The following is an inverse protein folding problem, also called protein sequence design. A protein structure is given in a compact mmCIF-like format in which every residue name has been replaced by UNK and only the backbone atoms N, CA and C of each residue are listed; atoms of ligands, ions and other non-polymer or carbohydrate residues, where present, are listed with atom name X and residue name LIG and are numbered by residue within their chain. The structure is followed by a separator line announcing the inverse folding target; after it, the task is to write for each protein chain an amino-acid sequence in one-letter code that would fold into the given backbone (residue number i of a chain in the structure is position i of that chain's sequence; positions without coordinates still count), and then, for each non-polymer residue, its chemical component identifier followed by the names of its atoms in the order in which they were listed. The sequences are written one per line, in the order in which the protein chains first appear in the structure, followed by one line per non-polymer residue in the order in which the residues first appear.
data_IF_631330819397
#
_entry.id   IF_631330819397
#
_cell.length_a   1.000
_cell.length_b   1.000
_cell.length_c   1.000
_cell.angle_alpha   90.00
_cell.angle_beta   90.00
_cell.angle_gamma   90.00
#
_symmetry.space_group_name_H-M   'P 1'
#
loop_
_entity.id
_entity.type
_entity.pdbx_description
1 polymer ?
#
# COMPACT_ATOMS: atom_id res chain seq x y z
N UNK A 1 -21.29 50.97 -18.41
CA UNK A 1 -22.57 50.27 -17.63
C UNK A 1 -22.88 49.08 -17.99
N UNK A 2 -22.78 48.93 -19.82
CA UNK A 2 -23.26 47.35 -19.81
C UNK A 2 -21.99 46.45 -19.18
N UNK A 3 -21.15 46.62 -18.63
CA UNK A 3 -19.90 45.49 -18.38
C UNK A 3 -20.53 44.49 -17.13
N UNK A 4 -21.15 45.77 -16.44
CA UNK A 4 -21.87 45.22 -15.02
C UNK A 4 -23.05 44.45 -15.15
N UNK A 5 -23.69 44.64 -16.26
CA UNK A 5 -25.29 43.89 -16.61
C UNK A 5 -24.80 42.45 -17.28
N UNK A 6 -24.10 42.38 -18.09
CA UNK A 6 -23.17 41.05 -18.68
C UNK A 6 -22.63 40.27 -17.63
N UNK A 7 -21.88 40.91 -16.40
CA UNK A 7 -21.10 40.14 -15.40
C UNK A 7 -22.29 39.55 -14.52
N UNK A 8 -23.03 39.70 -14.65
CA UNK A 8 -24.38 39.67 -13.92
C UNK A 8 -25.13 38.31 -14.51
N UNK A 9 -25.22 38.82 -15.79
CA UNK A 9 -25.67 37.54 -16.74
C UNK A 9 -25.36 36.41 -16.74
N UNK A 10 -23.68 36.43 -16.72
CA UNK A 10 -22.79 35.29 -16.89
C UNK A 10 -22.84 34.53 -15.85
N UNK A 11 -22.72 35.10 -14.56
CA UNK A 11 -22.99 34.71 -13.06
C UNK A 11 -24.26 33.76 -13.03
N UNK A 12 -25.00 34.36 -13.25
CA UNK A 12 -26.47 33.88 -13.05
C UNK A 12 -27.30 32.64 -14.54
N UNK A 13 -26.48 32.60 -15.33
CA UNK A 13 -26.37 31.94 -16.99
C UNK A 13 -26.13 30.45 -16.57
N UNK A 14 -26.96 29.82 -16.43
CA UNK A 14 -27.10 28.31 -15.91
C UNK A 14 -25.82 27.65 -16.95
N UNK A 15 -26.34 27.68 -18.26
CA UNK A 15 -25.54 27.45 -19.09
C UNK A 15 -24.23 27.48 -19.57
N UNK A 16 -23.91 29.23 -19.18
CA UNK A 16 -22.42 29.21 -18.68
C UNK A 16 -21.71 28.99 -17.52
N UNK A 17 -22.35 28.92 -16.56
CA UNK A 17 -21.79 28.57 -15.30
C UNK A 17 -21.95 26.48 -15.06
N UNK A 18 -21.84 26.32 -16.15
CA UNK A 18 -22.08 24.73 -16.20
C UNK A 18 -20.59 24.51 -17.27
N UNK A 19 -20.62 25.33 -18.63
CA UNK A 19 -19.87 25.22 -19.51
C UNK A 19 -18.29 25.34 -19.04
N UNK A 20 -18.51 26.53 -18.23
CA UNK A 20 -17.06 27.47 -17.91
C UNK A 20 -16.29 26.46 -17.33
N UNK A 21 -15.47 25.75 -17.46
CA UNK A 21 -14.40 25.71 -15.72
C UNK A 21 -14.37 26.38 -14.91
N UNK A 22 -14.30 25.72 -13.70
CA UNK A 22 -14.26 26.26 -12.37
C UNK A 22 -12.74 26.89 -12.65
N UNK A 23 -12.70 28.23 -12.28
CA UNK A 23 -11.22 28.74 -12.28
C UNK A 23 -11.51 29.37 -10.40
N UNK A 24 -11.63 28.35 -10.17
CA UNK A 24 -12.05 28.44 -8.18
C UNK A 24 -10.68 28.25 -7.96
N UNK A 25 -10.47 29.15 -6.56
CA UNK A 25 -9.18 29.29 -5.76
C UNK A 25 -8.14 28.19 -6.23
N UNK A 26 -7.08 28.77 -6.61
CA UNK A 26 -5.86 27.98 -6.72
C UNK A 26 -5.85 26.64 -5.63
N UNK A 27 -6.08 25.35 -6.43
CA UNK A 27 -5.67 24.24 -5.68
C UNK A 27 -5.31 24.11 -4.15
N UNK A 28 -5.38 24.09 -3.25
CA UNK A 28 -4.67 24.15 -2.23
C UNK A 28 -3.08 23.41 -2.02
N UNK A 29 -2.76 23.98 -1.95
CA UNK A 29 -1.08 23.14 -1.93
C UNK A 29 -1.12 21.46 -1.50
N UNK A 30 -1.08 21.00 -2.63
CA UNK A 30 -0.89 19.58 -1.74
C UNK A 30 -0.26 19.13 -0.67
N UNK A 31 -1.48 18.42 -0.09
CA UNK A 31 -1.11 17.82 1.43
C UNK A 31 0.48 17.42 1.14
N UNK A 32 1.38 17.31 1.39
CA UNK A 32 2.38 16.99 1.41
C UNK A 32 2.17 15.81 2.85
N UNK A 33 1.83 14.48 2.72
CA UNK A 33 2.39 13.36 3.34
C UNK A 33 3.69 13.53 3.79
N UNK A 34 3.67 13.65 5.62
CA UNK A 34 5.77 13.64 5.78
C UNK A 34 6.40 12.19 4.98
N UNK A 35 7.35 12.45 4.63
CA UNK A 35 8.62 11.68 3.86
C UNK A 35 8.98 10.65 4.98
N UNK A 36 8.64 9.40 5.28
CA UNK A 36 8.94 8.59 6.16
C UNK A 36 10.57 8.54 6.26
N UNK A 37 10.87 8.47 7.74
CA UNK A 37 12.29 8.25 8.07
C UNK A 37 12.92 7.19 7.91
N UNK A 38 12.39 5.82 7.90
CA UNK A 38 12.74 4.33 7.79
C UNK A 38 11.80 3.53 7.25
N UNK A 39 12.35 2.39 6.70
CA UNK A 39 11.58 1.31 5.66
C UNK A 39 10.07 0.74 6.71
N UNK A 40 8.88 0.80 5.44
CA UNK A 40 8.03 0.22 6.60
C UNK A 40 7.45 1.19 7.42
N UNK A 41 7.31 2.51 7.45
CA UNK A 41 7.25 3.36 8.55
C UNK A 41 5.49 3.86 8.43
N UNK A 42 5.41 4.25 6.81
CA UNK A 42 4.17 4.91 6.09
C UNK A 42 3.94 3.86 5.15
N UNK A 43 3.14 3.04 5.00
CA UNK A 43 2.57 2.46 3.88
C UNK A 43 1.47 2.92 3.23
N UNK A 44 1.37 2.57 2.10
CA UNK A 44 0.02 2.73 1.52
C UNK A 44 -0.73 0.87 0.98
N UNK A 45 -1.99 1.06 0.95
CA UNK A 45 -2.83 0.13 1.01
C UNK A 45 -3.81 0.31 0.32
N UNK A 46 -4.00 -0.91 -1.12
CA UNK A 46 -5.29 -0.72 -1.81
C UNK A 46 -5.53 -2.28 -2.46
N UNK A 47 -7.01 -2.45 -2.61
CA UNK A 47 -7.69 -3.34 -3.50
C UNK A 47 -7.32 -3.57 -4.86
N UNK A 48 -6.71 -4.72 -5.49
CA UNK A 48 -6.74 -5.02 -6.51
C UNK A 48 -7.32 -5.69 -6.95
N UNK A 49 -8.71 -5.88 -7.57
CA UNK A 49 -10.31 -6.52 -7.79
C UNK A 49 -10.48 -7.28 -9.40
N UNK A 50 -11.17 -8.15 -9.57
CA UNK A 50 -11.44 -8.15 -10.63
C UNK A 50 -9.93 -8.86 -11.40
N UNK A 51 -8.87 -9.98 -10.89
CA UNK A 51 -8.08 -10.45 -11.62
C UNK A 51 -8.70 -11.86 -12.05
N UNK A 52 -8.27 -12.01 -12.82
CA UNK A 52 -8.44 -14.01 -13.16
C UNK A 52 -8.18 -14.25 -12.38
N UNK A 53 -8.87 -15.29 -12.31
CA UNK A 53 -8.50 -16.38 -10.75
C UNK A 53 -6.96 -17.45 -10.93
N UNK A 54 -6.49 -17.35 -10.47
CA UNK A 54 -4.78 -17.56 -10.38
C UNK A 54 -4.60 -18.16 -9.54
N UNK A 55 -3.45 -19.44 -9.00
CA UNK A 55 -3.17 -20.16 -8.15
C UNK A 55 -4.02 -21.57 -8.14
N UNK A 56 -3.34 -22.49 -6.63
CA UNK A 56 -3.87 -23.79 -6.33
C UNK A 56 -5.40 -23.49 -5.76
N UNK A 57 -5.57 -22.34 -4.95
CA UNK A 57 -6.93 -21.01 -4.55
C UNK A 57 -7.64 -20.60 -5.05
N UNK A 58 -7.44 -20.59 -6.50
CA UNK A 58 -8.02 -19.52 -7.59
C UNK A 58 -8.55 -18.59 -6.91
N UNK A 59 -7.62 -17.41 -6.50
CA UNK A 59 -7.65 -16.08 -5.63
C UNK A 59 -8.20 -15.35 -7.06
N UNK A 60 -8.78 -14.43 -6.58
CA UNK A 60 -9.41 -12.98 -7.94
C UNK A 60 -9.22 -11.67 -7.66
N UNK A 61 -8.17 -11.65 -6.00
CA UNK A 61 -8.23 -10.13 -5.66
C UNK A 61 -6.88 -10.68 -5.21
N UNK A 62 -6.45 -9.04 -5.39
CA UNK A 62 -4.92 -9.15 -4.17
C UNK A 62 -4.95 -7.78 -3.28
N UNK A 63 -4.45 -7.56 -2.31
CA UNK A 63 -4.14 -6.88 -1.25
C UNK A 63 -2.75 -6.06 -1.79
N UNK A 64 -2.76 -4.60 -1.99
CA UNK A 64 -1.58 -3.85 -2.50
C UNK A 64 -0.51 -3.65 -1.23
N UNK A 65 0.31 -3.29 -0.66
CA UNK A 65 1.04 -2.94 0.40
C UNK A 65 2.08 -2.29 -0.26
N UNK A 66 2.15 -0.84 -0.48
CA UNK A 66 3.29 0.08 -0.50
C UNK A 66 4.26 0.66 0.36
N UNK A 67 5.23 0.31 0.69
CA UNK A 67 6.08 1.13 1.75
C UNK A 67 6.62 2.40 0.80
N UNK A 68 6.32 3.70 1.52
CA UNK A 68 6.51 4.96 0.77
C UNK A 68 7.97 5.10 1.10
N UNK A 69 8.33 4.48 1.88
CA UNK A 69 10.16 4.90 1.71
C UNK A 69 10.88 3.85 0.52
N UNK A 70 10.81 2.80 0.80
CA UNK A 70 11.48 2.02 -0.45
C UNK A 70 10.85 1.81 -1.76
N UNK A 71 9.05 2.05 -1.55
CA UNK A 71 8.35 2.31 -3.02
C UNK A 71 8.56 0.48 -3.26
N UNK A 72 8.52 -0.36 -2.32
CA UNK A 72 8.33 -1.72 -2.70
C UNK A 72 7.45 -2.28 -2.50
N UNK A 73 6.29 -2.95 -2.90
CA UNK A 73 4.72 -3.71 -3.17
C UNK A 73 4.90 -5.06 -2.33
N UNK A 74 4.27 -5.39 -1.70
CA UNK A 74 3.75 -6.32 -0.93
C UNK A 74 2.80 -6.84 -1.74
N UNK A 75 2.11 -8.14 -1.94
CA UNK A 75 1.28 -8.60 -2.41
C UNK A 75 0.31 -9.29 -1.50
N UNK A 76 -0.56 -9.97 -1.16
CA UNK A 76 -1.60 -10.86 -0.57
C UNK A 76 -2.60 -10.77 -1.32
N UNK A 77 -2.61 -12.39 -1.77
CA UNK A 77 -3.87 -12.90 -2.36
C UNK A 77 -4.91 -13.29 -1.63
N UNK A 78 -6.13 -12.74 -2.36
CA UNK A 78 -7.81 -12.99 -1.55
C UNK A 78 -8.84 -13.38 -2.49
N UNK A 79 -10.08 -13.81 -1.55
CA UNK A 79 -11.20 -13.42 -2.62
C UNK A 79 -11.59 -12.22 -2.43
N UNK A 80 -11.80 -12.10 -3.27
CA UNK A 80 -13.12 -10.69 -3.63
C UNK A 80 -14.10 -10.42 -2.68
N UNK A 81 -14.70 -11.56 -2.15
CA UNK A 81 -15.83 -12.07 -1.46
C UNK A 81 -15.21 -11.88 0.00
N UNK A 82 -14.38 -11.70 0.17
CA UNK A 82 -13.48 -12.31 1.64
C UNK A 82 -14.07 -11.39 2.80
N UNK A 83 -14.01 -11.63 3.70
CA UNK A 83 -14.90 -11.10 4.83
C UNK A 83 -13.83 -10.30 5.81
N UNK A 84 -13.77 -9.21 6.33
CA UNK A 84 -12.97 -7.95 6.60
C UNK A 84 -12.17 -8.43 7.11
N UNK A 85 -13.18 -8.83 8.68
CA UNK A 85 -12.22 -9.28 9.80
C UNK A 85 -11.23 -10.61 9.41
N UNK A 86 -11.55 -11.64 8.72
CA UNK A 86 -10.46 -12.45 8.19
C UNK A 86 -9.58 -11.81 7.50
N UNK A 87 -9.80 -10.97 6.41
CA UNK A 87 -8.78 -10.22 6.26
C UNK A 87 -7.83 -9.34 6.91
N UNK A 88 -8.19 -8.29 7.86
CA UNK A 88 -7.43 -8.03 8.87
C UNK A 88 -6.48 -8.67 9.49
N UNK A 89 -6.96 -9.81 10.27
CA UNK A 89 -6.48 -10.94 10.40
C UNK A 89 -5.19 -11.65 10.09
N UNK A 90 -5.52 -12.02 8.75
CA UNK A 90 -4.64 -11.96 7.85
C UNK A 90 -3.27 -11.20 7.32
N UNK A 91 -3.64 -9.85 7.64
CA UNK A 91 -2.84 -8.86 7.29
C UNK A 91 -1.84 -8.63 8.61
N UNK A 92 -2.58 -8.71 9.61
CA UNK A 92 -1.76 -8.18 11.30
C UNK A 92 -0.86 -10.07 11.33
N UNK A 93 -1.59 -10.70 11.08
CA UNK A 93 -0.67 -12.48 11.00
C UNK A 93 0.81 -12.61 10.50
N UNK A 94 1.03 -12.23 9.15
CA UNK A 94 1.43 -12.16 8.13
C UNK A 94 2.37 -10.77 7.90
N UNK A 95 1.62 -9.69 7.63
CA UNK A 95 2.52 -8.80 7.07
C UNK A 95 3.17 -7.89 8.65
N UNK A 96 2.57 -7.58 9.82
CA UNK A 96 2.57 -7.07 10.68
C UNK A 96 3.79 -7.92 11.89
N UNK A 97 3.70 -9.07 11.85
CA UNK A 97 4.83 -10.15 12.29
C UNK A 97 5.77 -10.10 11.61
N UNK A 98 5.74 -9.81 10.33
CA UNK A 98 7.51 -9.67 9.59
C UNK A 98 8.11 -8.19 9.35
N UNK A 99 7.05 -7.52 9.47
CA UNK A 99 7.87 -5.82 9.25
C UNK A 99 7.29 -4.91 10.64
N UNK A 100 6.80 -5.53 11.62
CA UNK A 100 6.80 -4.66 12.73
C UNK A 100 5.61 -3.91 12.23
N UNK A 101 5.40 -3.58 13.94
CA UNK A 101 3.62 -2.37 13.37
C UNK A 101 4.21 -0.63 12.81
N UNK A 102 3.47 -0.49 11.43
CA UNK A 102 3.52 0.46 10.78
C UNK A 102 2.44 2.09 12.09
N UNK A 103 3.55 3.42 11.73
CA UNK A 103 3.36 4.31 12.27
C UNK A 103 1.96 5.12 11.30
N UNK A 104 1.95 4.92 9.80
CA UNK A 104 0.47 5.21 9.56
C UNK A 104 0.04 4.72 8.33
N UNK A 105 -0.91 4.73 8.26
CA UNK A 105 -1.80 3.40 7.11
C UNK A 105 -2.46 4.54 6.15
N UNK A 106 -1.82 4.59 4.87
CA UNK A 106 -2.56 5.55 4.01
C UNK A 106 -3.67 4.80 2.64
N UNK A 107 -4.82 4.80 2.64
CA UNK A 107 -5.82 3.85 2.12
C UNK A 107 -6.86 5.05 1.62
N UNK A 108 -6.87 4.24 0.01
CA UNK A 108 -8.05 5.06 -1.23
C UNK A 108 -9.56 4.71 -0.79
N UNK A 109 -9.66 4.78 0.57
CA UNK A 109 -10.99 4.36 0.86
C UNK A 109 -11.95 3.63 0.20
N UNK A 110 -11.30 2.50 0.10
CA UNK A 110 -12.07 0.58 -0.50
C UNK A 110 -13.26 0.59 0.88
N UNK A 111 -14.46 0.48 0.28
CA UNK A 111 -15.58 0.13 1.08
C UNK A 111 -15.16 -0.92 2.20
N UNK A 112 -13.98 -2.30 1.68
CA UNK A 112 -13.89 -2.77 2.30
C UNK A 112 -12.65 -2.62 3.47
N UNK A 113 -11.78 -1.49 3.53
CA UNK A 113 -10.60 -0.83 4.22
C UNK A 113 -11.61 0.03 5.11
N UNK A 114 -12.70 0.38 4.71
CA UNK A 114 -13.19 1.50 5.54
C UNK A 114 -14.22 1.12 6.73
N UNK A 115 -14.36 -0.45 6.98
CA UNK A 115 -15.29 -0.88 7.83
C UNK A 115 -14.71 -0.21 9.25
N UNK A 116 -16.01 -0.70 10.11
CA UNK A 116 -15.65 -0.24 11.51
C UNK A 116 -14.51 -1.35 12.30
N UNK A 117 -14.06 -2.22 12.06
CA UNK A 117 -12.93 -2.63 11.92
C UNK A 117 -11.77 -2.57 11.75
N UNK A 118 -11.55 -2.01 10.56
CA UNK A 118 -10.48 -1.28 9.76
C UNK A 118 -10.50 0.16 10.25
N UNK A 119 -11.44 0.48 10.81
CA UNK A 119 -10.96 1.92 11.52
C UNK A 119 -10.16 1.73 13.03
N UNK A 120 -10.81 0.85 13.42
CA UNK A 120 -10.20 0.26 15.12
C UNK A 120 -9.12 -0.45 15.20
N UNK A 121 -8.97 -0.86 14.75
CA UNK A 121 -7.95 -2.43 14.83
C UNK A 121 -6.52 -1.25 14.82
N UNK A 122 -5.93 -0.64 13.73
CA UNK A 122 -4.95 -0.07 13.43
C UNK A 122 -4.51 1.14 14.94
N UNK A 123 -6.39 1.96 15.11
CA UNK A 123 -6.29 2.20 16.91
C UNK A 123 -5.32 1.94 17.85
N UNK A 124 -6.19 0.37 17.91
CA UNK A 124 -5.47 -0.20 19.29
C UNK A 124 -3.89 -0.28 19.25
N UNK A 125 -3.43 -0.70 17.97
CA UNK A 125 -1.83 -0.50 17.92
C UNK A 125 -0.83 0.40 17.76
N UNK A 126 -2.08 1.66 17.97
CA UNK A 126 -0.66 3.20 17.69
C UNK A 126 -0.19 3.14 16.25
N UNK A 127 -1.34 2.83 15.66
CA UNK A 127 -1.51 2.96 14.41
C UNK A 127 -2.35 4.03 13.43
N UNK A 128 -1.54 5.22 12.94
CA UNK A 128 -2.38 6.07 12.36
C UNK A 128 -2.73 5.71 10.83
N UNK A 129 -4.79 5.44 10.57
CA UNK A 129 -5.10 5.22 9.51
C UNK A 129 -5.69 6.57 9.11
N UNK A 130 -4.74 7.51 7.40
CA UNK A 130 -5.28 8.02 6.75
C UNK A 130 -6.10 7.30 5.51
N UNK A 131 -7.05 8.30 5.15
CA UNK A 131 -7.83 8.21 3.67
C UNK A 131 -7.42 9.29 2.73
N UNK A 132 -7.26 8.87 1.59
CA UNK A 132 -6.68 9.55 0.31
C UNK A 132 -8.46 10.07 -0.11
N UNK A 133 -7.65 11.06 -0.69
CA UNK A 133 -9.08 12.36 -1.30
C UNK A 133 -9.23 11.57 -2.47
N UNK A 134 -10.51 11.21 -2.40
CA UNK A 134 -11.48 10.68 -4.10
C UNK A 134 -10.74 11.74 -5.15
N UNK A 135 -10.64 10.73 -6.24
CA UNK A 135 -10.37 11.34 -7.43
C UNK A 135 -8.93 11.98 -7.56
N UNK A 136 -8.23 11.87 -6.94
CA UNK A 136 -6.95 12.50 -7.35
C UNK A 136 -5.81 11.49 -7.52
N UNK A 137 -5.45 10.25 -8.28
CA UNK A 137 -4.40 9.71 -8.55
C UNK A 137 -3.45 10.40 -8.61
N UNK A 138 -2.75 10.75 -7.51
CA UNK A 138 -1.56 11.61 -7.45
C UNK A 138 -0.01 9.97 -6.86
N UNK A 139 -0.55 8.78 -7.08
CA UNK A 139 0.04 7.82 -6.21
C UNK A 139 0.79 7.20 -6.79
N UNK A 140 1.82 7.61 -7.67
CA UNK A 140 3.05 6.58 -8.07
C UNK A 140 3.09 5.32 -7.46
N UNK A 141 3.45 5.42 -6.20
CA UNK A 141 3.65 4.61 -5.68
C UNK A 141 2.75 3.10 -5.67
N UNK A 142 1.87 2.88 -5.79
CA UNK A 142 0.57 2.01 -6.09
C UNK A 142 1.07 1.67 -7.83
N UNK A 143 0.52 2.31 -8.29
CA UNK A 143 0.41 2.79 -9.60
C UNK A 143 1.84 1.98 -10.32
N UNK A 144 2.81 2.68 -10.20
CA UNK A 144 4.23 2.22 -10.18
C UNK A 144 4.48 0.76 -9.74
N UNK A 145 3.74 0.05 -8.26
CA UNK A 145 3.69 -1.40 -7.79
C UNK A 145 3.05 -2.37 -8.89
N UNK A 146 1.67 -1.79 -9.13
CA UNK A 146 0.98 -2.36 -10.26
C UNK A 146 1.80 -2.51 -11.21
N UNK A 147 2.10 -1.78 -12.29
CA UNK A 147 2.91 -1.18 -13.47
C UNK A 147 4.33 -2.38 -13.67
N UNK A 148 4.94 -2.69 -12.60
CA UNK A 148 6.41 -3.42 -11.97
C UNK A 148 5.88 -5.20 -11.78
N UNK A 149 4.65 -4.95 -11.13
CA UNK A 149 4.20 -6.66 -11.10
C UNK A 149 4.45 -7.74 -12.29
N UNK A 150 4.76 -8.81 -11.91
CA UNK A 150 5.27 -9.77 -12.80
C UNK A 150 3.65 -10.83 -12.91
N UNK A 151 3.04 -10.77 -13.94
CA UNK A 151 1.64 -11.15 -13.99
C UNK A 151 2.10 -12.96 -14.07
N UNK A 152 1.70 -13.87 -13.17
CA UNK A 152 1.68 -15.15 -13.34
C UNK A 152 1.47 -15.86 -14.63
N UNK A 153 1.00 -15.13 -15.02
CA UNK A 153 0.36 -16.32 -16.65
C UNK A 153 0.91 -15.90 -17.85
N UNK A 154 1.17 -14.24 -17.78
CA UNK A 154 2.32 -14.28 -19.10
C UNK A 154 3.82 -14.36 -18.71
N UNK A 155 4.16 -14.04 -17.62
CA UNK A 155 5.52 -14.03 -16.88
C UNK A 155 6.71 -12.52 -17.34
N UNK A 156 5.21 -11.44 -17.44
CA UNK A 156 5.35 -10.02 -17.82
C UNK A 156 5.02 -8.91 -16.74
N UNK A 157 5.31 -7.81 -16.42
CA UNK A 157 4.75 -6.73 -16.10
C UNK A 157 3.64 -6.45 -16.87
N UNK A 158 2.62 -5.86 -16.30
CA UNK A 158 1.52 -4.81 -17.08
C UNK A 158 2.27 -3.53 -17.72
N UNK A 159 3.14 -3.10 -17.73
CA UNK A 159 4.09 -2.02 -18.51
C UNK A 159 4.54 -2.35 -19.64
N UNK A 160 5.13 -3.75 -19.00
CA UNK A 160 6.16 -4.45 -20.61
C UNK A 160 4.75 -4.52 -21.45
N UNK A 161 3.35 -5.50 -21.22
CA UNK A 161 2.44 -5.90 -21.61
C UNK A 161 1.75 -4.71 -22.89
N UNK A 162 1.24 -3.37 -22.02
CA UNK A 162 0.97 -2.39 -22.83
C UNK A 162 1.97 -1.66 -23.24
N UNK A 163 3.35 -1.14 -22.81
CA UNK A 163 3.84 -0.37 -23.71
C UNK A 163 5.35 -0.58 -23.92
N UNK A 164 5.69 -1.84 -23.97
CA UNK A 164 6.76 -2.64 -24.45
C UNK A 164 7.90 -2.14 -23.37
N UNK A 165 7.87 -1.54 -22.23
CA UNK A 165 9.09 -1.20 -21.60
C UNK A 165 8.15 -1.20 -19.90
N UNK A 166 9.54 -1.31 -19.16
CA UNK A 166 9.00 -1.37 -17.39
C UNK A 166 9.78 -0.20 -16.98
N UNK A 167 8.95 0.97 -16.00
CA UNK A 167 9.95 1.56 -15.19
C UNK A 167 10.69 1.50 -14.73
N UNK A 168 11.93 2.12 -14.42
CA UNK A 168 12.93 2.15 -13.20
C UNK A 168 12.54 2.06 -12.12
N UNK A 169 12.70 1.54 -11.45
CA UNK A 169 12.69 1.80 -9.49
C UNK A 169 13.74 2.21 -9.01
N UNK A 170 13.49 2.90 -7.81
CA UNK A 170 14.71 3.69 -6.98
C UNK A 170 15.41 2.84 -6.94
N UNK A 171 15.14 1.25 -6.65
CA UNK A 171 16.40 0.10 -6.35
C UNK A 171 16.84 0.16 -7.68
N UNK A 172 16.32 0.01 -8.59
CA UNK A 172 17.33 -0.06 -9.35
C UNK A 172 18.42 0.70 -10.46
N UNK A 173 18.31 2.12 -9.26
CA UNK A 173 19.30 3.13 -9.43
C UNK A 173 20.08 2.50 -8.43
N UNK A 174 20.26 2.01 -7.60
CA UNK A 174 21.26 1.45 -6.80
C UNK A 174 22.38 1.34 -7.72
N UNK A 175 23.40 1.45 -6.97
CA UNK A 175 24.86 0.56 -8.28
C UNK A 175 24.69 -0.86 -7.40
N UNK A 176 25.12 -1.83 -8.94
CA UNK A 176 25.33 -2.82 -8.30
C UNK A 176 26.74 -3.40 -7.82
N UNK A 177 27.07 -2.37 -7.75
CA UNK A 177 28.83 -2.43 -7.60
C UNK A 177 29.17 -1.68 -5.87
N UNK A 178 28.04 -1.27 -5.34
CA UNK A 178 28.17 -0.58 -3.89
C UNK A 178 28.97 -1.84 -3.01
N UNK A 179 29.79 -1.56 -2.13
CA UNK A 179 30.18 -2.11 -1.25
C UNK A 179 28.82 -2.97 -0.19
N UNK A 180 28.79 -3.38 0.52
CA UNK A 180 28.18 -4.10 1.17
C UNK A 180 28.34 -3.15 2.45
N UNK A 181 28.13 -2.14 2.70
CA UNK A 181 27.85 -1.50 3.58
C UNK A 181 27.22 -1.90 5.08
N UNK A 182 26.48 -3.06 4.73
CA UNK A 182 24.68 -3.36 5.47
C UNK A 182 24.51 -4.93 5.51
N UNK A 183 23.98 -5.47 6.14
CA UNK A 183 23.80 -6.88 6.07
C UNK A 183 23.21 -7.33 5.16
N UNK A 184 23.05 -7.64 3.77
CA UNK A 184 22.12 -8.47 2.85
C UNK A 184 21.47 -8.92 3.61
N UNK A 185 19.85 -8.92 2.47
CA UNK A 185 19.16 -9.71 2.31
C UNK A 185 19.47 -10.89 3.21
N UNK A 186 20.10 -11.65 2.39
CA UNK A 186 20.79 -12.75 2.67
C UNK A 186 21.30 -13.33 3.90
N UNK A 187 21.83 -11.95 4.64
CA UNK A 187 22.34 -12.43 6.26
C UNK A 187 21.18 -11.76 6.82
N UNK A 188 20.19 -11.12 6.74
CA UNK A 188 18.98 -11.00 6.96
C UNK A 188 17.56 -12.53 7.26
N UNK A 189 17.87 -13.34 6.53
CA UNK A 189 17.46 -14.82 5.91
C UNK A 189 18.41 -15.65 7.05
N UNK A 190 20.00 -15.47 7.43
CA UNK A 190 20.48 -15.79 8.33
C UNK A 190 20.32 -15.95 10.00
N UNK A 191 20.13 -14.46 9.96
CA UNK A 191 19.20 -13.75 11.43
C UNK A 191 18.03 -14.49 11.72
N UNK A 192 17.53 -13.90 10.98
CA UNK A 192 15.55 -14.91 11.06
C UNK A 192 15.97 -16.17 11.27
N UNK A 193 16.65 -16.82 10.79
CA UNK A 193 17.04 -18.55 10.85
C UNK A 193 17.19 -18.88 12.48
N UNK A 194 18.49 -17.96 12.64
CA UNK A 194 19.18 -17.92 14.36
C UNK A 194 18.06 -17.59 15.38
N UNK A 195 17.60 -16.55 15.11
CA UNK A 195 16.30 -16.10 16.09
C UNK A 195 15.27 -17.23 16.32
N UNK A 196 14.86 -17.93 14.86
CA UNK A 196 13.57 -18.88 15.04
C UNK A 196 14.06 -20.32 16.04
N UNK A 197 15.93 -20.32 15.53
CA UNK A 197 16.11 -21.63 16.09
C UNK A 197 16.24 -21.39 17.93
N UNK A 198 16.59 -20.05 18.17
CA UNK A 198 16.46 -19.25 19.11
C UNK A 198 15.06 -19.68 19.81
N UNK A 199 14.03 -19.70 19.56
CA UNK A 199 13.18 -18.94 19.85
C UNK A 199 12.23 -20.57 20.13
N UNK A 200 12.86 -21.35 19.52
CA UNK A 200 12.43 -22.78 19.69
C UNK A 200 13.30 -23.04 21.02
N UNK A 201 14.23 -23.23 21.07
CA UNK A 201 14.84 -23.40 22.33
C UNK A 201 14.36 -22.98 23.58
N UNK A 202 13.91 -21.81 23.68
CA UNK A 202 13.27 -21.12 24.85
C UNK A 202 11.93 -21.92 24.92
N UNK A 203 11.34 -21.78 23.91
CA UNK A 203 9.78 -22.91 24.34
C UNK A 203 10.38 -23.74 24.71
N UNK A 204 10.66 -24.65 24.41
CA UNK A 204 11.15 -25.66 24.57
C UNK A 204 11.80 -26.03 26.49
N UNK A 205 12.71 -24.93 26.65
CA UNK A 205 13.17 -25.08 27.73
C UNK A 205 12.13 -24.42 28.66
N UNK A 206 11.28 -23.59 28.74
CA UNK A 206 10.07 -23.28 29.43
C UNK A 206 8.95 -23.72 29.49
N UNK A 207 8.84 -25.04 28.33
CA UNK A 207 8.05 -26.08 28.93
C UNK A 207 8.56 -27.59 29.45
N UNK A 208 9.72 -27.75 29.42
CA UNK A 208 10.82 -28.62 30.42
C UNK A 208 10.54 -27.71 31.73
N UNK A 209 11.03 -26.38 32.09
CA UNK A 209 10.99 -25.56 33.56
C UNK A 209 9.34 -26.34 33.75
N UNK A 210 8.43 -26.00 33.31
CA UNK A 210 6.93 -26.31 33.15
C UNK A 210 6.81 -27.43 33.86
N UNK A 211 7.52 -28.73 33.24
CA UNK A 211 7.35 -30.17 33.41
C UNK A 211 7.81 -30.75 34.93
N UNK A 212 8.82 -29.99 35.06
CA UNK A 212 9.74 -29.98 36.48
C UNK A 212 8.80 -29.39 37.83
N UNK A 213 7.78 -28.81 37.77
CA UNK A 213 6.87 -28.31 39.11
C UNK A 213 5.31 -29.20 38.67
#
# INVERSE_FOLDING_TARGET
MWQKDVAEYLKTCDRCQKANKSTGKRLGNMIKIQEPSRPLEIVHMDWVTGLPQGGDRSYNASLVIVDRFSKTPIFLPFHKDDIAMDTALLIWNIVVSWTGIFTNIINYRDPKLTSALWTNLPQIFGTKLSFSTAYHPQTDALELAYKTSIHASTNQTPANLEKGWSPKLPQDSLRKDLFEIHPTAASFKGMLDKARKHAVRCMEDSFAYAKEK
#
